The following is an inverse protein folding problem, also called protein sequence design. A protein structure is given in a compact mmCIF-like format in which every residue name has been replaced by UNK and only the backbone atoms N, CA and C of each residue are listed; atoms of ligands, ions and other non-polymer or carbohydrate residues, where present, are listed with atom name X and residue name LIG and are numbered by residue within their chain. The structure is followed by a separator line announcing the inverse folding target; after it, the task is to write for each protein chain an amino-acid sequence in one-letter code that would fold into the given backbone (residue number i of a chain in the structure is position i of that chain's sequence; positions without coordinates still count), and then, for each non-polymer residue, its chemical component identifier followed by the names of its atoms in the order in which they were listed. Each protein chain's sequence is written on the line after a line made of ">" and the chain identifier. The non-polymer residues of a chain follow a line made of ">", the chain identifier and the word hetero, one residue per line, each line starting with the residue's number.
data_IF_899880052321
#
_entry.id   IF_899880052321
#
_cell.length_a   1.000
_cell.length_b   1.000
_cell.length_c   1.000
_cell.angle_alpha   90.00
_cell.angle_beta   90.00
_cell.angle_gamma   90.00
#
_symmetry.space_group_name_H-M   'P 1'
#
loop_
_entity.id
_entity.type
_entity.pdbx_description
1 polymer ?
#
# COMPACT_ATOMS: atom_id res chain seq x y z
N UNK A 1 -56.02 8.96 33.09
CA UNK A 1 -54.90 8.95 33.08
C UNK A 1 -53.89 7.82 33.19
N UNK A 2 -53.58 6.85 31.84
CA UNK A 2 -53.08 5.82 32.54
C UNK A 2 -51.51 6.11 32.02
N UNK A 3 -51.05 5.72 33.14
CA UNK A 3 -49.47 5.28 33.84
C UNK A 3 -48.64 4.45 32.45
N UNK A 4 -47.70 5.04 31.71
CA UNK A 4 -46.89 4.41 30.87
C UNK A 4 -45.80 3.35 31.38
N UNK A 5 -45.75 2.08 31.80
CA UNK A 5 -44.76 1.10 31.65
C UNK A 5 -43.47 1.09 31.53
N UNK A 6 -42.11 0.90 32.33
CA UNK A 6 -41.31 0.84 32.52
C UNK A 6 -40.81 0.23 30.87
N UNK A 7 -40.05 0.32 29.86
CA UNK A 7 -39.27 -0.56 29.19
C UNK A 7 -37.56 -0.19 28.87
N UNK A 8 -37.16 0.23 29.45
CA UNK A 8 -35.81 0.36 29.47
C UNK A 8 -34.84 -1.59 29.67
N UNK A 9 -34.90 -1.95 30.64
CA UNK A 9 -34.24 -3.48 30.81
C UNK A 9 -34.97 -4.22 29.59
N UNK A 10 -35.38 -5.10 29.21
CA UNK A 10 -35.33 -5.49 28.04
C UNK A 10 -34.69 -5.41 26.93
N UNK A 11 -34.47 -3.91 26.65
CA UNK A 11 -33.77 -3.54 25.36
C UNK A 11 -32.39 -4.05 25.93
N UNK A 12 -32.01 -4.09 26.79
CA UNK A 12 -30.38 -4.35 27.25
C UNK A 12 -30.13 -5.86 27.22
N UNK A 13 -30.73 -6.60 27.79
CA UNK A 13 -30.88 -8.22 27.57
C UNK A 13 -30.62 -8.41 26.15
N UNK A 14 -31.83 -8.07 25.12
CA UNK A 14 -31.90 -8.36 24.16
C UNK A 14 -30.03 -8.11 23.03
N UNK A 15 -29.30 -6.66 23.80
CA UNK A 15 -28.59 -6.13 22.71
C UNK A 15 -27.11 -7.23 23.12
N UNK A 16 -27.03 -7.39 24.93
CA UNK A 16 -26.06 -8.10 25.16
C UNK A 16 -26.33 -9.72 24.65
N UNK A 17 -27.93 -10.20 24.47
CA UNK A 17 -27.46 -11.87 23.96
C UNK A 17 -27.54 -12.04 22.24
N UNK A 18 -27.37 -10.56 21.43
CA UNK A 18 -27.07 -10.36 20.13
C UNK A 18 -25.58 -10.59 19.87
N UNK A 19 -24.55 -9.87 21.20
CA UNK A 19 -23.43 -9.53 20.76
C UNK A 19 -22.68 -10.80 21.50
N UNK A 20 -23.21 -11.41 22.68
CA UNK A 20 -22.93 -12.98 23.12
C UNK A 20 -22.65 -14.26 21.75
N UNK A 21 -23.86 -13.79 20.70
CA UNK A 21 -23.96 -14.38 19.88
C UNK A 21 -22.99 -14.39 18.68
N UNK A 22 -23.02 -12.85 18.75
CA UNK A 22 -22.14 -12.95 17.51
C UNK A 22 -21.01 -13.54 17.44
N UNK A 23 -20.46 -12.72 18.73
CA UNK A 23 -18.93 -13.59 19.23
C UNK A 23 -18.78 -14.86 19.52
N UNK A 24 -19.33 -15.39 20.17
CA UNK A 24 -19.06 -17.05 19.91
C UNK A 24 -19.46 -17.70 18.47
N UNK A 25 -19.96 -17.45 17.14
CA UNK A 25 -20.49 -17.70 15.78
C UNK A 25 -18.90 -17.36 15.22
N UNK A 26 -18.30 -15.71 15.98
CA UNK A 26 -16.69 -15.69 15.13
C UNK A 26 -15.67 -16.90 15.48
N UNK A 27 -15.99 -17.25 17.00
CA UNK A 27 -14.79 -17.98 17.15
C UNK A 27 -15.26 -19.92 16.74
N UNK A 28 -16.22 -19.93 16.59
CA UNK A 28 -16.17 -21.43 15.79
C UNK A 28 -16.58 -21.35 14.43
N UNK A 29 -16.68 -20.46 13.47
CA UNK A 29 -15.98 -20.29 12.25
C UNK A 29 -14.85 -20.35 12.26
N UNK A 30 -14.15 -19.74 13.46
CA UNK A 30 -12.22 -19.62 13.48
C UNK A 30 -11.87 -20.97 13.35
N UNK A 31 -12.57 -21.72 13.95
CA UNK A 31 -11.96 -23.06 14.85
C UNK A 31 -12.24 -24.09 13.15
N UNK A 32 -13.28 -24.07 12.72
CA UNK A 32 -13.57 -24.80 11.96
C UNK A 32 -13.16 -24.63 10.82
N UNK A 33 -12.34 -23.03 10.24
CA UNK A 33 -11.56 -23.01 9.31
C UNK A 33 -10.30 -23.52 9.32
N UNK A 34 -9.85 -23.49 10.55
CA UNK A 34 -8.54 -23.95 11.21
C UNK A 34 -8.11 -25.46 10.62
N UNK A 35 -8.93 -26.41 11.34
CA UNK A 35 -9.11 -27.65 11.05
C UNK A 35 -9.32 -28.20 9.56
N UNK A 36 -9.57 -27.67 8.82
CA UNK A 36 -9.79 -28.28 7.17
C UNK A 36 -8.59 -27.55 6.21
N UNK A 37 -7.89 -26.45 6.08
CA UNK A 37 -6.28 -26.35 6.32
C UNK A 37 -5.41 -28.10 5.92
N UNK A 38 -5.03 -28.68 4.51
CA UNK A 38 -4.25 -29.56 4.39
C UNK A 38 -2.88 -28.73 4.58
N UNK A 39 -2.34 -29.86 5.41
CA UNK A 39 -1.12 -29.36 5.56
C UNK A 39 -0.06 -29.12 3.83
N UNK A 40 0.57 -28.12 3.97
CA UNK A 40 1.23 -27.99 2.63
C UNK A 40 2.45 -28.76 2.74
N UNK A 41 2.37 -29.62 1.67
CA UNK A 41 4.08 -30.40 1.34
C UNK A 41 5.43 -29.25 1.41
N UNK A 42 5.99 -28.62 1.97
CA UNK A 42 7.01 -28.27 1.64
C UNK A 42 7.94 -28.86 0.58
N UNK A 43 7.72 -28.09 -1.02
CA UNK A 43 8.97 -28.19 -1.42
C UNK A 43 10.36 -27.45 -1.25
N UNK A 44 10.95 -28.11 -0.92
CA UNK A 44 12.78 -27.63 -0.20
C UNK A 44 13.49 -27.34 -1.04
N UNK A 45 13.26 -26.49 -2.36
CA UNK A 45 14.37 -26.25 -3.37
C UNK A 45 15.41 -25.45 -2.37
N UNK A 46 16.54 -25.99 -2.68
CA UNK A 46 17.80 -25.23 -1.44
C UNK A 46 18.31 -24.33 -2.82
N UNK A 47 18.23 -23.01 -2.02
CA UNK A 47 18.57 -21.91 -2.97
C UNK A 47 20.02 -22.00 -3.34
N UNK A 48 20.44 -22.33 -4.46
CA UNK A 48 21.79 -22.40 -5.08
C UNK A 48 22.37 -20.31 -4.74
N UNK A 49 22.98 -20.27 -3.75
CA UNK A 49 23.24 -19.01 -3.68
C UNK A 49 24.57 -18.84 -4.44
N UNK A 50 24.54 -18.29 -5.61
CA UNK A 50 25.42 -18.04 -6.36
C UNK A 50 25.73 -16.59 -5.93
N UNK A 51 26.78 -15.81 -5.07
CA UNK A 51 26.90 -14.33 -5.04
C UNK A 51 27.98 -14.12 -6.54
N UNK A 52 27.20 -14.10 -7.34
CA UNK A 52 27.71 -13.62 -8.68
C UNK A 52 28.25 -12.04 -8.60
N UNK A 53 29.37 -12.47 -8.59
CA UNK A 53 30.57 -10.84 -8.96
C UNK A 53 31.18 -11.47 -10.45
N UNK A 54 29.76 -11.88 -10.89
CA UNK A 54 30.64 -12.17 -12.31
C UNK A 54 29.71 -11.15 -12.98
N UNK A 55 30.96 -10.04 -13.93
CA UNK A 55 30.46 -9.10 -14.99
C UNK A 55 29.77 -10.01 -16.10
N UNK A 56 28.39 -9.76 -15.98
CA UNK A 56 27.65 -9.99 -17.57
C UNK A 56 27.79 -9.83 -18.94
N UNK A 57 27.94 -10.87 -19.82
CA UNK A 57 29.05 -10.33 -20.88
C UNK A 57 27.76 -10.27 -22.14
N UNK A 58 26.76 -10.37 -21.84
CA UNK A 58 25.96 -10.43 -23.15
C UNK A 58 25.49 -8.91 -22.55
N UNK A 59 24.86 -8.59 -24.64
CA UNK A 59 24.54 -7.43 -24.64
C UNK A 59 22.41 -7.10 -23.60
N UNK A 60 22.57 -5.51 -22.98
CA UNK A 60 21.44 -5.08 -22.19
C UNK A 60 20.67 -5.29 -24.01
N UNK A 61 19.25 -4.96 -23.89
CA UNK A 61 18.31 -4.68 -24.69
C UNK A 61 17.02 -4.51 -24.45
N UNK A 62 16.79 -3.77 -24.69
CA UNK A 62 14.97 -2.69 -24.65
C UNK A 62 14.12 -3.47 -25.07
N UNK A 63 12.92 -3.92 -24.40
CA UNK A 63 11.69 -4.86 -24.86
C UNK A 63 10.79 -4.10 -24.95
N UNK A 64 9.53 -4.01 -25.75
CA UNK A 64 8.71 -3.41 -25.71
C UNK A 64 7.52 -4.69 -25.30
N UNK A 65 6.58 -4.89 -24.40
CA UNK A 65 5.47 -5.30 -23.65
C UNK A 65 4.44 -5.10 -23.79
N UNK A 66 3.29 -5.43 -23.70
CA UNK A 66 1.35 -4.86 -23.89
C UNK A 66 0.76 -5.65 -22.75
N UNK A 67 -0.01 -5.33 -22.06
CA UNK A 67 -1.19 -5.50 -20.99
C UNK A 67 -0.23 -5.26 -19.17
N UNK A 68 0.18 -4.30 -19.05
CA UNK A 68 -0.26 -2.79 -19.59
C UNK A 68 0.94 -2.62 -20.73
N UNK A 69 0.85 -1.64 -21.51
CA UNK A 69 2.17 -1.21 -22.47
C UNK A 69 2.79 -0.77 -21.71
N UNK A 70 4.63 -0.79 -21.92
CA UNK A 70 5.60 -0.82 -21.20
C UNK A 70 7.03 -1.55 -21.74
N UNK A 71 7.88 -0.92 -21.38
CA UNK A 71 8.88 -0.65 -21.75
C UNK A 71 9.70 -1.46 -20.51
N UNK A 72 10.51 -2.91 -20.94
CA UNK A 72 11.59 -3.64 -20.07
C UNK A 72 13.09 -3.30 -20.35
N UNK A 73 14.28 -3.44 -19.35
CA UNK A 73 15.58 -3.39 -19.89
C UNK A 73 15.76 -4.99 -19.46
N UNK A 74 16.02 -5.38 -20.54
CA UNK A 74 16.75 -7.18 -20.29
C UNK A 74 18.30 -7.46 -20.45
N UNK A 75 18.89 -7.97 -19.33
CA UNK A 75 20.41 -8.29 -19.39
C UNK A 75 20.54 -9.68 -20.15
N UNK A 76 21.65 -9.70 -20.17
CA UNK A 76 22.27 -11.09 -21.12
C UNK A 76 22.24 -12.01 -21.32
N UNK A 77 21.44 -12.72 -20.14
CA UNK A 77 20.70 -13.71 -20.00
C UNK A 77 18.71 -14.02 -20.06
N UNK A 78 18.52 -12.66 -20.60
CA UNK A 78 17.07 -13.00 -20.32
C UNK A 78 16.67 -12.68 -19.16
N UNK A 79 16.87 -11.97 -17.86
CA UNK A 79 16.63 -11.54 -16.62
C UNK A 79 16.15 -9.85 -17.41
N UNK A 80 14.75 -9.31 -16.12
CA UNK A 80 14.75 -8.35 -16.05
C UNK A 80 15.33 -7.15 -15.49
N UNK A 81 16.14 -6.21 -15.79
CA UNK A 81 16.75 -5.16 -15.17
C UNK A 81 15.98 -4.36 -14.35
N UNK A 82 14.97 -3.88 -15.48
CA UNK A 82 13.85 -3.16 -15.26
C UNK A 82 12.52 -2.75 -15.88
N UNK A 83 12.07 -2.13 -15.42
CA UNK A 83 10.40 -2.10 -16.07
C UNK A 83 10.19 -0.69 -16.06
N UNK A 84 9.45 -0.23 -16.68
CA UNK A 84 8.88 1.00 -16.91
C UNK A 84 7.35 1.21 -17.59
N UNK A 85 6.48 1.63 -17.32
CA UNK A 85 5.12 1.39 -17.39
C UNK A 85 4.75 2.71 -18.10
N UNK A 86 4.87 2.90 -19.39
CA UNK A 86 3.86 3.98 -19.85
C UNK A 86 2.61 4.60 -19.45
N UNK A 87 2.71 5.93 -19.25
CA UNK A 87 2.44 6.95 -18.61
C UNK A 87 2.64 6.67 -17.04
N UNK A 88 3.11 5.84 -16.27
CA UNK A 88 3.75 5.35 -14.76
C UNK A 88 4.89 6.35 -14.47
N UNK A 89 5.09 7.11 -13.55
CA UNK A 89 5.72 7.57 -12.87
C UNK A 89 7.21 6.40 -11.44
N UNK A 90 6.31 5.54 -11.49
CA UNK A 90 7.56 4.48 -10.91
C UNK A 90 8.00 3.49 -11.61
N UNK A 91 8.66 3.23 -11.24
CA UNK A 91 9.83 2.23 -12.11
C UNK A 91 10.29 1.34 -11.04
N UNK A 92 10.86 -0.12 -11.70
CA UNK A 92 11.30 -1.21 -10.93
C UNK A 92 12.33 -1.29 -11.55
N UNK A 93 13.36 -1.30 -10.80
CA UNK A 93 15.05 -1.50 -11.14
C UNK A 93 15.60 -3.07 -10.27
N UNK A 94 15.58 -3.78 -10.60
CA UNK A 94 16.61 -5.06 -10.73
C UNK A 94 18.24 -4.00 -9.40
N UNK A 95 18.17 -4.81 -8.57
CA UNK A 95 19.35 -4.53 -7.08
C UNK A 95 19.72 -5.13 -6.39
N UNK A 96 20.46 -5.07 -4.99
CA UNK A 96 20.76 -5.70 -4.16
C UNK A 96 19.73 -6.55 -3.34
N UNK A 97 19.80 -7.27 -2.99
CA UNK A 97 18.59 -8.08 -2.11
C UNK A 97 18.05 -7.63 -0.95
N UNK A 98 17.48 -7.45 -0.27
CA UNK A 98 16.84 -7.19 0.84
C UNK A 98 15.64 -7.63 1.40
N UNK A 99 15.55 -7.56 2.80
CA UNK A 99 14.48 -8.12 3.56
C UNK A 99 13.54 -6.94 4.55
N UNK A 100 12.41 -7.13 3.84
CA UNK A 100 11.76 -5.91 5.10
C UNK A 100 10.67 -7.40 5.92
N UNK A 101 10.10 -6.69 6.90
CA UNK A 101 9.75 -7.60 8.30
C UNK A 101 9.30 -7.04 9.47
N UNK A 102 8.40 -7.36 9.97
CA UNK A 102 7.43 -7.21 11.03
C UNK A 102 7.11 -8.26 12.03
N UNK A 103 8.61 -8.80 12.96
CA UNK A 103 8.35 -10.20 13.32
C UNK A 103 7.36 -10.33 14.33
N UNK A 104 7.11 -8.87 15.05
CA UNK A 104 6.07 -8.78 16.14
C UNK A 104 4.73 -9.02 15.95
N UNK A 105 4.40 -8.85 14.35
CA UNK A 105 3.14 -8.74 13.99
C UNK A 105 2.83 -9.62 12.74
N UNK A 106 3.53 -10.24 12.15
CA UNK A 106 3.77 -11.34 10.91
C UNK A 106 4.74 -12.41 11.30
N UNK A 107 4.82 -13.50 10.56
CA UNK A 107 5.67 -14.56 10.16
C UNK A 107 6.37 -13.87 8.65
N UNK A 108 5.45 -13.31 7.83
CA UNK A 108 5.54 -13.11 6.97
C UNK A 108 6.72 -12.14 6.79
N UNK A 109 7.68 -12.61 5.16
CA UNK A 109 8.95 -11.32 4.94
C UNK A 109 9.13 -11.08 3.30
N UNK A 110 9.41 -10.30 3.35
CA UNK A 110 9.40 -9.65 1.78
C UNK A 110 10.86 -9.92 1.51
N UNK A 111 11.54 -10.86 1.00
CA UNK A 111 12.94 -10.96 -0.01
C UNK A 111 13.05 -10.75 -1.57
N UNK A 112 13.53 -9.52 -1.61
CA UNK A 112 12.88 -8.85 -2.74
C UNK A 112 14.92 -7.91 -3.29
N UNK A 113 14.94 -8.01 -4.85
CA UNK A 113 15.98 -7.57 -5.16
C UNK A 113 15.25 -6.34 -6.12
N UNK A 114 14.10 -5.87 -6.12
CA UNK A 114 12.80 -5.19 -6.26
C UNK A 114 13.20 -3.92 -5.87
N UNK A 115 13.80 -2.69 -6.56
CA UNK A 115 13.75 -1.33 -6.19
C UNK A 115 12.99 -0.17 -6.47
N UNK A 116 11.68 0.09 -6.12
CA UNK A 116 10.67 0.96 -7.17
C UNK A 116 11.31 2.45 -6.27
N UNK A 117 11.52 2.99 -7.70
CA UNK A 117 11.83 4.63 -7.61
C UNK A 117 10.88 5.32 -8.58
N UNK A 118 10.65 6.77 -7.90
CA UNK A 118 10.26 7.94 -9.00
C UNK A 118 10.88 8.56 -10.18
N UNK A 119 10.23 8.45 -11.40
CA UNK A 119 11.04 8.79 -12.61
C UNK A 119 10.09 10.43 -12.15
N UNK A 120 11.24 11.12 -12.84
CA UNK A 120 10.96 12.67 -13.08
C UNK A 120 9.75 12.74 -14.08
N UNK A 121 9.90 12.63 -15.53
CA UNK A 121 8.09 12.51 -16.03
C UNK A 121 7.54 11.08 -16.43
N UNK A 122 6.87 11.30 -16.42
CA UNK A 122 5.54 10.17 -16.46
C UNK A 122 6.41 9.48 -18.09
N UNK A 123 6.51 7.68 -17.81
CA UNK A 123 7.24 7.00 -18.90
C UNK A 123 6.66 7.34 -20.44
N UNK A 124 7.44 7.10 -21.36
CA UNK A 124 6.70 7.10 -22.56
C UNK A 124 7.62 6.06 -23.48
N UNK A 125 7.14 5.46 -24.81
CA UNK A 125 7.92 4.67 -25.86
C UNK A 125 9.04 5.37 -25.90
N UNK A 126 10.20 5.30 -26.13
CA UNK A 126 11.60 6.06 -26.47
C UNK A 126 11.96 7.11 -25.22
N UNK A 127 11.31 6.87 -24.45
CA UNK A 127 12.18 7.45 -23.27
C UNK A 127 13.53 7.44 -22.73
N UNK A 128 13.94 5.53 -23.07
CA UNK A 128 15.02 4.94 -22.77
C UNK A 128 16.15 6.05 -23.48
N UNK A 129 15.97 7.26 -24.58
CA UNK A 129 16.98 7.66 -25.64
C UNK A 129 16.73 9.32 -25.03
N UNK A 130 15.73 9.37 -24.09
CA UNK A 130 15.73 11.17 -23.58
C UNK A 130 16.64 11.48 -22.40
N UNK A 131 17.19 12.46 -22.32
CA UNK A 131 18.81 12.89 -21.45
C UNK A 131 17.83 12.50 -19.91
N UNK A 132 16.69 13.24 -19.91
CA UNK A 132 16.07 13.10 -18.28
C UNK A 132 16.38 11.99 -17.89
N UNK A 133 16.00 10.52 -18.58
CA UNK A 133 15.61 9.67 -18.58
C UNK A 133 17.31 8.72 -17.96
N UNK A 134 18.09 9.11 -19.25
CA UNK A 134 19.35 8.89 -19.43
C UNK A 134 20.33 9.45 -17.44
N UNK A 135 20.02 10.16 -17.26
CA UNK A 135 20.50 10.82 -15.87
C UNK A 135 19.70 10.32 -14.65
N UNK A 136 18.02 10.45 -15.09
CA UNK A 136 18.12 9.76 -13.91
C UNK A 136 18.29 8.05 -13.75
N UNK A 137 18.30 7.19 -14.64
CA UNK A 137 18.63 5.85 -14.54
C UNK A 137 20.01 5.66 -14.10
N UNK A 138 21.03 6.39 -14.54
CA UNK A 138 22.18 6.29 -13.87
C UNK A 138 22.44 6.73 -12.54
N UNK A 139 22.06 7.70 -12.04
CA UNK A 139 21.81 7.79 -10.40
C UNK A 139 20.82 6.97 -9.47
N UNK A 140 19.98 6.03 -10.65
CA UNK A 140 18.68 5.10 -9.62
C UNK A 140 19.48 4.02 -9.85
N UNK A 141 19.99 3.19 -10.97
CA UNK A 141 20.34 1.74 -11.93
C UNK A 141 21.30 1.55 -10.73
N UNK A 142 21.29 0.24 -10.06
CA UNK A 142 22.40 -0.22 -8.75
C UNK A 142 22.15 0.56 -7.26
N UNK A 143 21.51 1.31 -7.56
CA UNK A 143 22.04 2.62 -6.07
C UNK A 143 21.02 1.88 -5.03
N UNK A 144 21.75 2.78 -3.83
CA UNK A 144 21.20 1.99 -2.54
C UNK A 144 20.50 2.82 -2.13
N UNK A 145 20.55 3.88 -2.73
CA UNK A 145 19.30 5.06 -1.85
C UNK A 145 18.14 4.39 -1.68
N UNK A 146 17.75 5.25 -0.70
CA UNK A 146 15.96 4.69 -0.48
C UNK A 146 15.29 4.61 -1.40
N UNK A 147 14.59 3.96 -1.39
CA UNK A 147 13.44 3.73 -2.53
C UNK A 147 12.17 3.77 -1.53
N UNK A 148 10.92 3.87 -2.52
CA UNK A 148 9.54 4.02 -2.01
C UNK A 148 9.07 2.12 -1.21
N UNK A 149 10.00 1.44 -0.85
CA UNK A 149 9.36 0.70 0.13
C UNK A 149 10.39 0.78 1.46
N UNK A 150 11.77 1.37 1.17
CA UNK A 150 12.74 2.07 2.41
C UNK A 150 11.79 2.72 3.22
N UNK A 151 11.30 3.94 2.20
CA UNK A 151 10.42 5.06 2.71
C UNK A 151 9.06 4.38 3.76
N UNK A 152 8.88 3.59 2.69
CA UNK A 152 7.24 2.78 3.36
C UNK A 152 8.04 2.61 4.75
N UNK A 153 8.78 1.64 5.18
CA UNK A 153 9.25 0.72 6.50
C UNK A 153 9.51 1.81 7.59
N UNK A 154 9.87 3.17 7.13
CA UNK A 154 10.07 4.23 8.00
C UNK A 154 9.32 4.67 9.08
N UNK A 155 7.75 4.04 8.36
CA UNK A 155 6.81 4.44 9.15
C UNK A 155 5.85 3.41 10.47
N UNK A 156 6.52 2.28 9.81
CA UNK A 156 5.81 1.39 10.78
C UNK A 156 6.41 0.80 12.30
N UNK A 157 5.53 0.13 12.84
CA UNK A 157 5.41 0.17 14.41
C UNK A 157 7.36 0.03 15.08
N UNK A 158 7.49 1.24 15.28
CA UNK A 158 8.98 0.66 16.24
C UNK A 158 10.24 0.98 15.16
N UNK A 159 10.02 1.86 14.52
CA UNK A 159 10.24 2.33 13.20
C UNK A 159 11.15 4.05 14.33
N UNK A 160 12.21 3.81 14.36
CA UNK A 160 13.47 4.91 14.53
C UNK A 160 13.03 6.26 13.89
N UNK A 161 13.26 7.87 14.94
CA UNK A 161 12.87 8.79 14.80
C UNK A 161 13.88 9.48 14.46
N UNK A 162 14.23 9.86 12.95
CA UNK A 162 14.60 10.65 12.59
C UNK A 162 14.22 12.37 12.24
N UNK A 163 14.85 13.37 12.95
CA UNK A 163 14.34 14.72 12.70
C UNK A 163 15.51 15.50 11.58
N UNK A 164 14.74 16.42 10.97
CA UNK A 164 15.68 17.52 10.16
C UNK A 164 16.12 18.85 10.90
N UNK A 165 16.98 19.78 10.44
CA UNK A 165 17.79 20.48 10.95
C UNK A 165 16.75 21.70 11.86
N UNK A 166 14.95 21.81 11.79
CA UNK A 166 14.24 21.98 12.57
C UNK A 166 13.43 21.69 13.48
N UNK A 167 13.89 20.30 13.76
CA UNK A 167 13.50 19.28 14.67
C UNK A 167 12.41 18.53 14.44
N UNK A 168 11.54 18.74 12.83
CA UNK A 168 10.33 18.18 12.93
C UNK A 168 10.77 16.58 12.22
N UNK A 169 9.98 15.85 13.18
CA UNK A 169 10.54 14.17 12.56
C UNK A 169 9.36 13.97 11.40
N UNK A 170 10.44 13.91 10.18
CA UNK A 170 10.10 13.16 8.93
C UNK A 170 10.04 11.37 8.89
N UNK A 171 11.25 11.22 9.95
CA UNK A 171 10.59 9.09 9.95
C UNK A 171 10.10 8.97 11.02
N UNK A 172 9.54 8.07 11.31
CA UNK A 172 9.63 7.13 12.98
C UNK A 172 8.20 6.63 12.72
N UNK A 173 7.87 5.94 13.52
CA UNK A 173 6.87 5.48 13.66
C UNK A 173 4.99 6.33 13.75
N UNK A 174 4.44 5.44 12.94
CA UNK A 174 3.28 6.63 12.27
C UNK A 174 2.09 5.71 13.24
N UNK A 175 1.21 6.41 13.85
CA UNK A 175 -0.10 5.95 14.25
C UNK A 175 -1.32 6.46 13.05
N UNK A 176 -2.53 5.54 13.18
CA UNK A 176 -3.76 5.46 12.44
C UNK A 176 -3.91 6.71 12.17
N UNK A 177 -4.19 7.09 14.04
CA UNK A 177 -5.14 8.12 13.91
C UNK A 177 -6.05 7.74 15.58
N UNK A 178 -5.76 9.50 16.24
CA UNK A 178 -6.50 9.49 17.54
C UNK A 178 -8.22 8.29 17.99
N UNK A 179 -8.15 8.09 19.42
CA UNK A 179 -9.74 7.66 19.15
C UNK A 179 -10.75 8.84 18.82
N UNK A 180 -11.62 8.25 17.87
CA UNK A 180 -13.29 9.13 17.97
C UNK A 180 -13.16 9.19 19.60
N UNK A 181 -14.32 9.91 19.79
CA UNK A 181 -14.82 10.46 21.24
C UNK A 181 -15.78 9.09 21.82
N UNK A 182 -15.89 8.29 21.20
CA UNK A 182 -16.57 7.08 21.63
C UNK A 182 -16.01 5.55 21.93
N UNK A 183 -14.47 6.29 21.89
CA UNK A 183 -13.34 4.73 22.09
C UNK A 183 -13.27 3.76 21.91
N UNK A 184 -14.16 3.56 19.88
CA UNK A 184 -13.99 2.60 19.50
C UNK A 184 -13.36 2.82 18.27
N UNK A 185 -13.45 3.76 17.52
CA UNK A 185 -12.92 3.70 16.08
C UNK A 185 -12.10 4.84 16.30
N UNK A 186 -11.08 5.07 15.09
CA UNK A 186 -10.15 5.98 15.22
C UNK A 186 -10.71 7.19 14.07
N UNK A 187 -10.15 8.49 14.33
CA UNK A 187 -10.33 9.41 13.28
C UNK A 187 -9.42 8.85 12.44
N UNK A 188 -9.73 8.99 10.94
CA UNK A 188 -9.50 9.06 9.73
C UNK A 188 -9.31 10.41 9.21
N UNK A 189 -8.75 10.42 7.84
CA UNK A 189 -8.34 12.03 6.93
C UNK A 189 -6.99 12.41 7.78
N UNK A 190 -6.17 11.70 8.02
CA UNK A 190 -5.20 11.48 8.60
C UNK A 190 -4.03 12.04 7.51
N UNK A 191 -3.26 13.19 7.26
CA UNK A 191 -2.21 13.01 5.98
C UNK A 191 -0.60 13.19 6.02
N UNK A 192 0.09 13.43 5.46
CA UNK A 192 1.59 13.13 5.96
C UNK A 192 1.65 14.73 6.35
N UNK A 193 0.82 16.03 6.22
CA UNK A 193 1.23 17.43 7.14
C UNK A 193 0.50 16.96 8.84
N UNK A 194 -0.27 16.20 8.93
CA UNK A 194 -0.51 16.02 10.28
C UNK A 194 0.34 15.16 10.47
N UNK A 195 1.15 14.59 10.14
CA UNK A 195 2.38 13.81 10.98
C UNK A 195 3.54 14.68 11.51
N UNK A 196 4.19 15.22 10.09
CA UNK A 196 4.88 16.13 10.29
C UNK A 196 4.58 17.11 11.09
N UNK A 197 3.22 17.69 11.52
CA UNK A 197 2.96 18.91 12.61
C UNK A 197 3.22 20.07 11.87
N UNK A 198 2.70 20.05 10.67
CA UNK A 198 3.40 21.16 9.93
C UNK A 198 2.12 21.80 8.80
N UNK A 199 1.70 22.98 8.51
CA UNK A 199 1.12 23.61 7.35
C UNK A 199 1.17 23.42 6.21
N UNK A 200 0.98 22.88 5.08
CA UNK A 200 1.40 22.21 3.77
C UNK A 200 0.66 23.21 2.66
N UNK A 201 1.25 24.43 1.54
CA UNK A 201 0.66 24.73 0.47
C UNK A 201 0.71 23.73 -0.76
N UNK A 202 -0.22 23.32 -1.40
CA UNK A 202 -0.23 22.96 -2.22
C UNK A 202 -0.10 23.74 -3.52
N UNK A 203 -0.11 22.72 -4.94
CA UNK A 203 0.42 23.91 -6.28
C UNK A 203 -0.50 24.47 -6.66
N UNK A 204 -2.16 23.78 -5.92
CA UNK A 204 -2.87 24.62 -6.71
C UNK A 204 -3.45 26.15 -5.72
N UNK A 205 -2.34 26.65 -4.95
CA UNK A 205 -2.36 27.31 -3.74
C UNK A 205 -2.98 27.39 -2.38
N UNK A 206 -3.75 25.83 -2.20
CA UNK A 206 -4.75 25.56 -1.39
C UNK A 206 -3.62 25.31 0.13
N UNK A 207 -3.56 25.71 1.36
CA UNK A 207 -2.95 25.34 2.31
C UNK A 207 -3.89 24.65 3.60
N UNK A 208 -3.26 23.96 3.96
CA UNK A 208 -3.95 23.19 4.72
C UNK A 208 -2.83 22.88 5.87
N UNK A 209 -3.23 23.15 7.45
CA UNK A 209 -2.78 23.56 8.92
C UNK A 209 -2.85 21.80 9.15
N UNK A 210 -1.85 21.53 9.74
CA UNK A 210 -1.32 20.19 10.40
C UNK A 210 -2.24 20.45 11.72
N UNK A 211 -3.30 19.71 12.46
CA UNK A 211 -3.92 19.12 13.59
C UNK A 211 -3.10 19.18 14.65
N UNK A 212 -3.37 19.24 15.61
CA UNK A 212 -2.13 18.82 17.17
C UNK A 212 -2.55 17.59 17.62
N UNK A 213 -3.94 17.13 17.89
CA UNK A 213 -4.42 16.14 18.28
C UNK A 213 -4.29 15.04 16.96
N UNK A 214 -4.11 15.27 15.62
CA UNK A 214 -3.42 14.31 14.83
C UNK A 214 -1.74 13.86 14.73
N UNK A 215 -1.26 14.86 15.47
CA UNK A 215 0.40 14.49 15.03
C UNK A 215 1.04 12.84 14.91
N UNK A 216 1.94 12.69 14.52
CA UNK A 216 2.03 11.58 13.43
C UNK A 216 1.47 10.88 13.18
N UNK A 217 0.39 10.76 13.01
CA UNK A 217 -1.03 10.22 12.58
C UNK A 217 -0.78 10.24 10.83
N UNK A 218 -1.09 8.86 10.31
CA UNK A 218 -1.24 8.74 8.84
C UNK A 218 -1.99 7.31 8.42
N UNK A 219 -3.47 8.18 7.95
CA UNK A 219 -4.17 6.90 7.46
C UNK A 219 -3.93 6.59 6.19
N UNK A 220 -4.22 5.11 5.89
CA UNK A 220 -3.86 4.65 4.79
C UNK A 220 -3.40 5.52 3.39
N UNK A 221 -4.40 6.43 3.38
CA UNK A 221 -4.38 7.51 2.35
C UNK A 221 -2.85 8.57 2.24
N UNK A 222 -2.94 8.79 3.69
CA UNK A 222 -1.78 9.28 4.04
C UNK A 222 -0.77 9.54 3.73
N UNK A 223 -0.86 7.52 4.28
CA UNK A 223 0.49 7.19 4.31
C UNK A 223 1.15 6.71 2.96
N UNK A 224 0.01 6.61 2.04
CA UNK A 224 0.84 6.46 0.51
C UNK A 224 1.34 8.29 0.24
N UNK A 225 0.25 9.66 0.45
CA UNK A 225 0.96 10.33 0.54
C UNK A 225 2.29 10.61 0.77
N UNK A 226 2.50 10.19 2.37
CA UNK A 226 3.71 10.49 3.07
C UNK A 226 4.49 9.87 1.64
N UNK A 227 4.76 8.60 1.75
CA UNK A 227 5.71 7.73 1.05
C UNK A 227 5.82 8.38 -0.27
N UNK A 228 4.75 8.26 -1.46
CA UNK A 228 4.88 8.89 -2.91
C UNK A 228 5.15 10.20 -2.47
N UNK A 229 4.27 11.24 -1.51
CA UNK A 229 4.43 12.50 -2.41
C UNK A 229 5.01 13.23 -1.68
N UNK A 230 5.41 13.35 -0.45
CA UNK A 230 5.97 14.10 0.43
C UNK A 230 7.81 13.95 0.31
N UNK A 231 8.06 12.00 0.50
CA UNK A 231 9.23 12.09 0.61
C UNK A 231 9.61 11.63 -1.11
N UNK A 232 9.06 10.87 -1.56
CA UNK A 232 9.56 10.66 -2.90
C UNK A 232 9.35 11.73 -4.24
N UNK A 233 8.44 13.37 -3.47
CA UNK A 233 7.92 13.94 -4.65
C UNK A 233 7.44 13.77 -5.83
N UNK A 234 6.34 12.67 -5.55
CA UNK A 234 4.80 12.97 -6.38
C UNK A 234 4.28 13.89 -6.46
N UNK A 235 3.23 14.90 -7.14
CA UNK A 235 2.84 16.21 -6.81
C UNK A 235 1.47 15.24 -6.19
N UNK A 236 1.33 16.21 -5.30
CA UNK A 236 0.47 15.82 -4.52
C UNK A 236 -1.42 17.01 -4.91
N UNK A 237 -2.04 16.56 -4.72
CA UNK A 237 -3.55 17.23 -4.86
C UNK A 237 -3.88 18.13 -2.87
N UNK A 238 -4.66 19.01 -3.22
CA UNK A 238 -5.67 19.54 -1.66
C UNK A 238 -7.18 18.46 -1.50
N UNK A 239 -7.72 18.43 -2.59
CA UNK A 239 -8.47 17.22 -2.70
C UNK A 239 -8.53 16.46 -3.86
N UNK A 240 -9.65 15.81 -3.97
CA UNK A 240 -10.21 14.86 -4.97
C UNK A 240 -10.03 15.32 -6.33
N UNK A 241 -10.50 16.35 -6.24
CA UNK A 241 -11.24 17.36 -7.91
C UNK A 241 -10.25 17.66 -8.60
N UNK A 242 -9.33 18.65 -7.68
CA UNK A 242 -8.72 19.59 -8.71
C UNK A 242 -7.16 19.55 -8.35
N UNK A 243 -6.62 19.65 -9.69
CA UNK A 243 -4.86 19.26 -9.90
C UNK A 243 -4.37 18.48 -10.56
N UNK A 244 -3.28 17.70 -10.62
CA UNK A 244 -2.40 16.77 -11.74
C UNK A 244 -1.40 15.96 -10.74
N UNK A 245 -1.95 15.99 -9.79
CA UNK A 245 -1.46 14.99 -8.57
C UNK A 245 -2.29 14.20 -7.72
N UNK A 246 -1.41 13.28 -6.90
CA UNK A 246 -2.14 12.28 -6.26
C UNK A 246 -3.06 12.90 -5.11
N UNK A 247 -4.71 12.68 -5.56
CA UNK A 247 -5.68 12.69 -5.05
C UNK A 247 -5.68 12.47 -3.26
N UNK A 248 -6.52 13.00 -2.21
CA UNK A 248 -6.30 13.23 -0.95
C UNK A 248 -7.04 11.29 -0.72
N UNK A 249 -7.71 10.81 -1.25
CA UNK A 249 -8.69 9.92 -0.45
C UNK A 249 -7.83 8.81 -1.59
N UNK A 250 -8.20 7.33 -0.87
CA UNK A 250 -7.95 5.87 -1.75
C UNK A 250 -9.26 5.90 -2.70
N UNK A 251 -9.96 6.79 -2.84
CA UNK A 251 -11.64 6.59 -3.75
C UNK A 251 -11.01 7.70 -4.84
N UNK A 252 -10.23 8.73 -4.23
CA UNK A 252 -9.60 9.85 -5.80
C UNK A 252 -8.70 9.01 -6.25
N UNK A 253 -7.63 8.61 -5.54
CA UNK A 253 -6.58 7.82 -5.57
C UNK A 253 -6.74 7.20 -7.19
N UNK A 254 -8.16 5.65 -6.45
CA UNK A 254 -8.34 4.52 -7.24
C UNK A 254 -8.87 5.04 -8.56
N UNK A 255 -9.63 6.37 -8.51
CA UNK A 255 -10.53 6.88 -9.77
C UNK A 255 -10.12 8.22 -10.60
N UNK A 256 -8.79 8.36 -10.07
CA UNK A 256 -7.85 9.62 -10.83
C UNK A 256 -7.43 8.93 -12.45
N UNK A 257 -6.80 10.16 -13.06
CA UNK A 257 -6.17 9.97 -14.59
C UNK A 257 -5.24 9.59 -13.87
N UNK A 258 -4.68 10.16 -12.74
CA UNK A 258 -2.65 10.07 -12.75
C UNK A 258 -2.28 8.52 -12.51
N UNK A 259 -1.52 7.85 -13.20
CA UNK A 259 -0.95 6.91 -13.22
C UNK A 259 -1.91 6.16 -14.00
N UNK A 260 -1.62 4.98 -14.40
CA UNK A 260 -2.22 3.91 -14.99
C UNK A 260 -3.18 2.85 -14.18
N UNK A 261 -4.39 2.25 -14.60
CA UNK A 261 -5.33 1.49 -14.46
C UNK A 261 -4.48 0.24 -14.62
N UNK A 262 -3.70 -0.37 -13.81
CA UNK A 262 -3.02 -2.12 -14.15
C UNK A 262 -4.00 -2.62 -13.99
N UNK A 263 -5.12 -3.08 -12.88
CA UNK A 263 -6.35 -3.11 -12.90
C UNK A 263 -7.45 -2.81 -12.71
N UNK A 264 -8.71 -2.37 -13.70
CA UNK A 264 -9.38 -1.54 -13.12
C UNK A 264 -10.52 -1.62 -12.27
N UNK A 265 -11.38 -0.91 -11.86
CA UNK A 265 -12.34 -1.11 -11.10
C UNK A 265 -13.81 -1.52 -12.33
N UNK A 266 -14.12 -2.99 -11.99
CA UNK A 266 -15.19 -3.89 -12.66
C UNK A 266 -16.49 -4.18 -11.99
N UNK A 267 -17.30 -4.79 -12.54
CA UNK A 267 -18.76 -5.00 -11.75
C UNK A 267 -19.59 -3.90 -11.33
N UNK A 268 -21.08 -4.32 -11.01
CA UNK A 268 -22.14 -3.08 -10.56
C UNK A 268 -21.07 -2.77 -8.64
N UNK A 269 -21.29 -1.36 -8.66
CA UNK A 269 -21.32 -0.76 -7.20
C UNK A 269 -22.13 -1.26 -6.43
N UNK A 270 -22.33 -1.52 -5.15
CA UNK A 270 -21.00 -0.78 -4.57
C UNK A 270 -19.95 -1.35 -4.34
N UNK A 271 -20.29 -2.93 -4.84
CA UNK A 271 -19.32 -3.93 -4.45
C UNK A 271 -17.99 -4.39 -5.34
N UNK A 272 -18.26 -4.18 -6.61
CA UNK A 272 -17.47 -4.24 -7.63
C UNK A 272 -17.27 -5.03 -7.71
N UNK A 273 -16.88 -6.90 -8.27
CA UNK A 273 -16.22 -7.75 -8.80
C UNK A 273 -14.42 -7.70 -8.52
N UNK A 274 -14.72 -8.36 -7.62
CA UNK A 274 -13.05 -9.03 -7.62
C UNK A 274 -12.68 -9.61 -9.07
N UNK A 275 -11.46 -8.49 -8.99
CA UNK A 275 -10.15 -9.25 -9.73
C UNK A 275 -9.69 -10.83 -10.34
N UNK A 276 -9.98 -11.57 -11.29
CA UNK A 276 -9.67 -12.66 -11.02
C UNK A 276 -7.83 -13.05 -11.84
N UNK A 277 -7.71 -11.94 -12.32
CA UNK A 277 -6.28 -12.13 -12.71
C UNK A 277 -5.40 -11.07 -12.32
N UNK A 278 -4.76 -11.40 -11.33
CA UNK A 278 -3.55 -10.09 -10.50
C UNK A 278 -2.10 -10.52 -10.91
N UNK A 279 -1.77 -11.29 -12.57
CA UNK A 279 -0.92 -11.38 -12.62
C UNK A 279 0.19 -10.46 -13.18
N UNK A 280 -0.71 -9.43 -13.75
CA UNK A 280 -0.46 -8.07 -13.92
C UNK A 280 0.32 -7.13 -12.86
N UNK A 281 0.21 -6.92 -11.72
CA UNK A 281 0.77 -6.72 -10.81
C UNK A 281 2.27 -6.33 -10.67
N UNK A 282 2.66 -5.55 -10.44
CA UNK A 282 4.31 -5.45 -9.98
C UNK A 282 4.80 -4.70 -8.65
N UNK A 283 5.95 -4.24 -7.75
CA UNK A 283 6.53 -3.76 -6.95
C UNK A 283 6.08 -2.62 -6.95
N UNK A 284 5.22 -1.96 -6.47
CA UNK A 284 5.24 -0.45 -6.62
C UNK A 284 3.90 0.00 -6.62
N UNK A 285 2.83 -0.99 -6.87
CA UNK A 285 1.45 -0.83 -7.41
C UNK A 285 0.43 -0.18 -6.33
N UNK A 286 -0.36 0.98 -6.18
CA UNK A 286 -1.31 1.02 -5.77
C UNK A 286 -2.41 -0.08 -5.61
N UNK A 287 -2.84 -0.98 -4.63
CA UNK A 287 -3.63 -1.53 -4.27
C UNK A 287 -5.08 -0.78 -3.40
N UNK A 288 -6.64 -0.98 -4.37
CA UNK A 288 -7.35 -0.32 -3.98
C UNK A 288 -8.23 -1.61 -3.36
N UNK A 289 -9.70 -1.41 -2.26
CA UNK A 289 -10.23 -2.06 -1.52
C UNK A 289 -11.36 -1.32 -0.96
N UNK A 290 -12.74 -2.25 -1.39
CA UNK A 290 -13.83 -1.68 -0.84
C UNK A 290 -14.13 -2.66 0.29
N UNK A 291 -14.44 -1.93 1.44
CA UNK A 291 -14.20 -3.18 2.69
C UNK A 291 -15.71 -2.29 3.96
N UNK A 292 -16.03 -1.13 3.31
CA UNK A 292 -17.67 -0.51 4.21
C UNK A 292 -18.62 -0.74 3.58
N UNK A 293 -19.64 -1.17 4.12
CA UNK A 293 -20.84 -1.21 3.56
C UNK A 293 -21.66 -0.30 3.65
N UNK A 294 -21.14 1.18 4.20
CA UNK A 294 -21.71 2.06 4.62
C UNK A 294 -21.44 3.58 3.54
N UNK A 295 -19.73 3.13 2.85
CA UNK A 295 -19.48 4.18 2.00
C UNK A 295 -19.75 4.01 0.54
N UNK A 296 -21.34 3.45 0.09
CA UNK A 296 -21.42 3.21 -1.30
C UNK A 296 -20.15 3.37 -1.82
N UNK A 297 -20.19 3.86 -3.50
CA UNK A 297 -19.21 3.13 -4.43
C UNK A 297 -17.91 3.70 -4.22
N UNK A 298 -17.62 4.16 -2.79
CA UNK A 298 -16.50 4.72 -2.64
C UNK A 298 -15.14 3.26 -2.49
N UNK A 299 -13.99 3.62 -2.98
CA UNK A 299 -12.75 3.08 -2.56
C UNK A 299 -12.58 2.95 -0.93
N UNK A 300 -12.52 2.30 -0.14
CA UNK A 300 -12.16 2.34 1.47
C UNK A 300 -10.97 2.74 1.67
N UNK A 301 -9.66 1.65 1.07
CA UNK A 301 -8.77 1.51 1.46
C UNK A 301 -7.88 1.75 0.72
N UNK A 302 -6.84 1.46 0.40
CA UNK A 302 -5.21 1.35 -0.68
C UNK A 302 -4.43 1.11 0.50
N UNK A 303 -3.25 0.41 -0.53
CA UNK A 303 -2.21 0.15 -0.01
C UNK A 303 -0.90 -0.01 -0.95
N UNK A 304 0.45 -0.30 -0.10
CA UNK A 304 1.67 -0.33 -1.66
C UNK A 304 2.05 -2.06 -1.67
N UNK A 305 1.58 -2.26 -2.99
CA UNK A 305 2.30 -3.49 -3.03
C UNK A 305 3.71 -3.92 -3.02
N UNK A 306 4.23 -5.02 -2.80
CA UNK A 306 5.52 -5.20 -1.80
C UNK A 306 6.31 -6.64 -2.69
N UNK A 307 4.83 -7.24 -3.69
CA UNK A 307 5.84 -8.26 -4.42
C UNK A 307 5.55 -9.79 -3.53
N UNK A 308 5.97 -10.61 -3.82
CA UNK A 308 5.96 -11.99 -3.13
C UNK A 308 6.35 -11.78 -1.59
N UNK A 309 5.85 -12.18 -0.59
CA UNK A 309 6.32 -12.91 0.70
C UNK A 309 7.59 -14.21 0.13
N UNK A 310 8.43 -14.58 1.48
CA UNK A 310 9.13 -16.19 1.47
C UNK A 310 8.38 -17.03 0.95
N UNK A 311 6.86 -17.34 1.22
CA UNK A 311 5.92 -18.18 1.05
C UNK A 311 5.09 -18.36 0.11
N UNK A 312 5.40 -17.28 -1.01
CA UNK A 312 5.27 -17.02 -2.55
C UNK A 312 3.41 -16.32 -2.39
N UNK A 313 3.51 -15.63 -1.28
CA UNK A 313 2.16 -14.95 -1.56
C UNK A 313 2.41 -13.70 -1.97
N UNK A 314 1.38 -12.88 -2.52
CA UNK A 314 1.10 -11.45 -2.60
C UNK A 314 0.86 -10.34 -1.61
N UNK A 315 1.77 -9.87 -1.02
CA UNK A 315 2.09 -9.10 -0.34
C UNK A 315 1.87 -7.89 -0.16
N UNK A 316 1.14 -6.95 0.74
CA UNK A 316 1.49 -5.23 0.57
C UNK A 316 1.78 -4.75 2.16
N UNK A 317 1.90 -3.31 1.97
CA UNK A 317 1.80 -2.62 3.28
C UNK A 317 1.04 -1.42 3.10
N UNK A 318 0.18 -1.31 4.48
CA UNK A 318 -0.65 -0.69 4.47
C UNK A 318 -0.92 0.11 5.64
N UNK A 319 -1.31 1.48 5.88
CA UNK A 319 -1.64 2.00 7.34
C UNK A 319 -3.28 1.79 7.77
N UNK A 320 -3.49 0.85 8.85
CA UNK A 320 -4.90 0.17 9.38
C UNK A 320 -5.02 0.55 10.97
N UNK A 321 -6.29 0.57 10.97
CA UNK A 321 -6.52 1.14 12.28
C UNK A 321 -6.66 0.10 13.40
N UNK A 322 -6.70 -1.05 13.37
CA UNK A 322 -6.34 -2.29 14.18
C UNK A 322 -4.92 -2.58 14.82
N UNK A 323 -3.95 -2.27 13.39
CA UNK A 323 -2.42 -2.21 14.24
C UNK A 323 -2.16 -0.64 14.79
N UNK A 324 -3.17 0.54 14.47
CA UNK A 324 -2.75 1.64 14.46
C UNK A 324 -1.37 2.31 13.85
N UNK A 325 -1.60 2.10 12.72
CA UNK A 325 -0.17 2.57 11.65
C UNK A 325 -0.08 1.69 10.33
N UNK A 326 1.08 2.22 9.82
CA UNK A 326 1.57 1.20 8.51
C UNK A 326 2.11 -0.26 8.89
N UNK A 327 1.95 -1.09 8.17
CA UNK A 327 2.28 -2.42 8.45
C UNK A 327 1.88 -3.00 7.40
N UNK A 328 2.63 -4.10 7.49
CA UNK A 328 2.37 -5.93 6.94
C UNK A 328 2.16 -7.07 7.54
N UNK A 329 1.99 -6.40 8.99
CA UNK A 329 0.95 -7.18 10.42
C UNK A 329 -0.19 -8.28 9.53
N UNK A 330 -0.73 -9.22 10.58
CA UNK A 330 -1.65 -9.79 10.38
C UNK A 330 -2.76 -9.59 11.15
N UNK A 331 -2.50 -8.95 12.05
CA UNK A 331 -3.56 -7.65 13.07
C UNK A 331 -4.49 -7.19 11.98
N UNK A 332 -6.11 -7.46 12.14
CA UNK A 332 -7.22 -6.80 10.97
C UNK A 332 -7.32 -7.54 10.12
N UNK A 333 -6.34 -8.46 9.78
CA UNK A 333 -6.55 -9.36 8.06
C UNK A 333 -4.60 -9.49 7.48
N UNK A 334 -4.79 -10.43 7.06
CA UNK A 334 -3.38 -11.07 6.67
C UNK A 334 -3.25 -10.34 5.58
N UNK A 335 -2.08 -9.71 5.52
CA UNK A 335 -1.66 -8.35 4.34
C UNK A 335 -1.66 -8.95 2.75
N UNK A 336 -2.40 -9.94 2.84
CA UNK A 336 -2.61 -10.71 1.61
C UNK A 336 -3.38 -10.67 0.75
N UNK A 337 -3.34 -10.66 -0.88
CA UNK A 337 -4.47 -10.57 -1.72
C UNK A 337 -4.80 -11.24 -2.29
N UNK A 338 -3.91 -12.50 -2.74
CA UNK A 338 -3.99 -14.15 -2.59
C UNK A 338 -5.02 -14.73 -1.66
N UNK A 339 -5.69 -15.93 -2.60
CA UNK A 339 -6.54 -16.67 -1.67
C UNK A 339 -7.93 -15.64 -1.17
N UNK A 340 -8.62 -16.49 -0.07
CA UNK A 340 -9.47 -15.90 0.50
C UNK A 340 -9.67 -14.91 1.62
N UNK A 341 -8.49 -14.40 2.05
CA UNK A 341 -8.44 -13.82 3.42
C UNK A 341 -9.01 -12.62 3.11
N UNK A 342 -9.42 -12.02 4.29
CA UNK A 342 -10.22 -10.83 4.47
C UNK A 342 -9.38 -9.55 3.19
N UNK A 343 -8.21 -8.99 3.18
CA UNK A 343 -8.22 -8.38 2.01
C UNK A 343 -8.03 -8.89 0.63
N UNK A 344 -7.56 -10.03 0.61
CA UNK A 344 -7.75 -10.61 -0.69
C UNK A 344 -9.31 -10.58 -1.19
N UNK A 345 -10.71 -11.13 -0.37
CA UNK A 345 -11.36 -10.59 -0.97
C UNK A 345 -12.27 -9.84 -0.93
N UNK A 346 -11.77 -8.54 -0.25
CA UNK A 346 -12.04 -6.98 -0.94
C UNK A 346 -11.42 -6.04 -1.90
N UNK A 347 -10.07 -6.77 -2.83
CA UNK A 347 -9.12 -6.10 -3.53
C UNK A 347 -10.22 -6.02 -4.61
N UNK A 348 -10.05 -4.44 -5.46
CA UNK A 348 -10.88 -4.30 -6.67
C UNK A 348 -10.09 -3.94 -7.53
N UNK A 349 -9.04 -3.21 -6.92
CA UNK A 349 -8.35 -2.57 -8.73
C UNK A 349 -7.14 -2.33 -8.00
N UNK A 350 -5.85 -1.76 -9.32
CA UNK A 350 -4.58 -0.93 -8.81
C UNK A 350 -4.15 -0.68 -9.80
N UNK A 351 -3.73 0.59 -9.00
CA UNK A 351 -2.81 1.56 -10.25
C UNK A 351 -1.43 1.74 -9.98
N UNK A 352 -0.50 1.77 -11.04
CA UNK A 352 0.94 2.40 -11.38
C UNK A 352 1.04 3.91 -11.21
N UNK A 353 1.47 4.55 -10.48
CA UNK A 353 1.55 5.91 -10.63
C UNK A 353 2.89 6.74 -11.26
#
# INVERSE_FOLDING_TARGET
>A
MPLKKKRPVLHAVTVLALLGASGYLTVELRKDEQDKTPATQAVVDEPNLENGTGQQSGKQTWERLKNPARTILRGGNGQILATFTDHARTATLRGPSRTFSEPASTKSKVITEDWVRLMPEPWAEGAEKEQWFKDWFKENYGSKKEDLFAIAFQYVTGAPVKKDAQGIPYEGDAVFGPFKPDGVDRLEQNDFYDYLGISYTFRDGTTLAARKERYRALDCSGFIRMVMGYRARYPLMASNTLGDGLPRTANGMARSKVGVDVIKIQGPGPWYTRPTNIDVLQPGDLLFFKMDHRTGDHMDHVALYLGLDTDGHRVFVSSRKEQNGPTIGDNGGVSRIDGNGFYAGLFRSAKRL
#
